data_IF_326724923263
#
_entry.id   IF_326724923263
#
_cell.length_a   1.000
_cell.length_b   1.000
_cell.length_c   1.000
_cell.angle_alpha   90.00
_cell.angle_beta   90.00
_cell.angle_gamma   90.00
#
_symmetry.space_group_name_H-M   'P 1'
#
loop_
_entity.id
_entity.type
_entity.pdbx_description
1 polymer ?
#
# COMPACT_ATOMS: atom_id res chain seq x y z
N UNK A 1 -29.33 -9.04 -11.07
CA UNK A 1 -27.82 -8.48 -11.04
C UNK A 1 -26.66 -9.27 -10.69
N UNK A 2 -25.41 -8.54 -11.06
CA UNK A 2 -24.38 -9.63 -11.02
C UNK A 2 -23.47 -9.42 -9.94
N UNK A 3 -22.97 -10.54 -9.23
CA UNK A 3 -22.23 -10.79 -8.01
C UNK A 3 -20.70 -10.40 -8.51
N UNK A 4 -20.62 -10.43 -9.69
CA UNK A 4 -19.08 -10.40 -10.12
C UNK A 4 -18.70 -8.79 -10.73
N UNK A 5 -20.08 -8.26 -10.48
CA UNK A 5 -19.60 -6.62 -11.23
C UNK A 5 -18.29 -6.18 -10.75
N UNK A 6 -17.48 -5.93 -12.01
CA UNK A 6 -15.90 -5.37 -11.85
C UNK A 6 -15.97 -4.04 -10.91
N UNK A 7 -14.56 -4.39 -9.99
CA UNK A 7 -14.26 -3.65 -9.09
C UNK A 7 -14.57 -2.30 -9.25
N UNK A 8 -13.83 -1.67 -10.80
CA UNK A 8 -13.31 -0.39 -11.95
C UNK A 8 -15.24 0.01 -11.92
N UNK A 9 -16.07 -0.42 -11.63
CA UNK A 9 -17.30 0.18 -11.08
C UNK A 9 -17.61 1.02 -10.03
N UNK A 10 -16.83 0.09 -9.43
CA UNK A 10 -17.12 0.91 -7.77
C UNK A 10 -16.24 2.44 -8.15
N UNK A 11 -16.87 3.09 -7.12
CA UNK A 11 -16.42 4.74 -6.81
C UNK A 11 -15.59 4.36 -5.30
N UNK A 12 -14.28 4.56 -5.76
CA UNK A 12 -13.08 4.37 -4.58
C UNK A 12 -12.27 5.66 -4.55
N UNK A 13 -12.20 5.78 -3.15
CA UNK A 13 -11.64 7.49 -2.88
C UNK A 13 -10.21 6.44 -2.24
N UNK A 14 -8.95 6.89 -2.42
CA UNK A 14 -7.93 6.62 -2.03
C UNK A 14 -7.23 7.75 -1.53
N UNK A 15 -6.56 7.68 -0.46
CA UNK A 15 -5.95 8.91 0.74
C UNK A 15 -4.57 8.32 0.54
N UNK A 16 -3.48 8.97 1.23
CA UNK A 16 -2.27 8.96 0.91
C UNK A 16 -2.34 9.72 2.65
N UNK A 17 -1.37 9.10 3.44
CA UNK A 17 -1.16 9.65 4.95
C UNK A 17 0.18 9.48 5.50
N UNK A 18 0.26 10.01 6.05
CA UNK A 18 1.91 9.70 6.58
C UNK A 18 0.91 8.94 7.90
N UNK A 19 2.33 8.04 8.50
CA UNK A 19 1.50 7.42 9.83
C UNK A 19 2.33 8.10 11.08
N UNK A 20 2.83 8.97 10.47
CA UNK A 20 3.07 9.95 11.64
C UNK A 20 1.54 11.18 12.02
N UNK A 21 0.78 11.11 11.21
CA UNK A 21 0.10 11.81 11.23
C UNK A 21 -1.45 10.79 11.95
N UNK A 22 -2.80 11.89 12.77
CA UNK A 22 -3.72 10.89 13.69
C UNK A 22 -4.30 10.47 12.92
N UNK A 23 -4.51 9.17 13.39
CA UNK A 23 -5.88 8.34 12.54
C UNK A 23 -6.90 9.37 12.63
N UNK A 24 -7.81 9.24 12.06
CA UNK A 24 -8.98 9.41 11.86
C UNK A 24 -10.31 8.63 11.03
N UNK A 25 -11.24 8.81 11.58
CA UNK A 25 -12.57 8.02 10.89
C UNK A 25 -12.66 7.87 9.76
N UNK A 26 -12.70 9.24 8.86
CA UNK A 26 -12.70 9.27 7.57
C UNK A 26 -11.44 8.46 6.54
N UNK A 27 -10.88 7.86 7.06
CA UNK A 27 -10.18 7.57 6.72
C UNK A 27 -9.78 5.93 5.92
N UNK A 28 -11.61 5.47 6.49
CA UNK A 28 -11.65 4.09 5.89
C UNK A 28 -10.58 3.47 6.46
N UNK A 29 -10.55 2.15 5.29
CA UNK A 29 -9.59 0.96 5.68
C UNK A 29 -8.15 1.62 5.62
N UNK A 30 -7.25 1.59 6.87
CA UNK A 30 -6.36 2.02 6.62
C UNK A 30 -5.06 0.79 6.09
N UNK A 31 -3.98 1.23 5.12
CA UNK A 31 -3.48 -0.16 4.95
C UNK A 31 -1.83 0.69 5.00
N UNK A 32 -1.44 -0.04 5.94
CA UNK A 32 0.01 0.57 5.79
C UNK A 32 1.10 -0.19 4.84
N UNK A 33 1.88 0.57 4.33
CA UNK A 33 2.52 0.31 2.70
C UNK A 33 3.48 0.03 2.78
N UNK A 34 4.41 -0.10 4.23
CA UNK A 34 5.73 0.32 4.12
C UNK A 34 5.99 -1.12 4.58
N UNK A 35 7.44 -1.72 4.26
CA UNK A 35 7.88 -3.10 4.52
C UNK A 35 8.45 -3.38 6.22
N UNK A 36 8.81 -1.88 6.51
CA UNK A 36 9.33 -2.48 8.03
C UNK A 36 8.20 -1.25 8.99
N UNK A 37 7.57 -1.84 10.39
CA UNK A 37 6.99 -0.72 11.16
C UNK A 37 7.51 0.37 11.08
N UNK A 38 6.55 1.57 11.01
CA UNK A 38 7.49 3.21 11.50
C UNK A 38 7.57 3.16 12.54
N UNK A 39 8.98 3.61 12.84
CA UNK A 39 9.78 3.82 14.03
C UNK A 39 9.05 4.81 14.71
N UNK A 40 8.92 4.49 16.01
CA UNK A 40 8.32 5.24 17.24
C UNK A 40 6.51 5.25 17.54
N UNK A 41 6.00 4.51 16.47
CA UNK A 41 4.76 4.11 16.75
C UNK A 41 4.22 3.31 17.09
N UNK A 42 2.85 3.08 18.04
CA UNK A 42 2.77 1.81 18.87
C UNK A 42 1.32 1.60 17.90
N UNK A 43 0.76 0.18 17.62
CA UNK A 43 -0.02 -0.48 17.07
C UNK A 43 -1.21 0.42 17.41
N UNK A 44 -1.56 0.65 18.77
CA UNK A 44 -2.58 1.33 19.04
C UNK A 44 -3.15 3.19 18.28
N UNK A 45 -1.70 3.29 18.35
CA UNK A 45 -1.75 4.42 17.40
C UNK A 45 -1.53 5.11 16.24
N UNK A 46 -1.38 3.92 15.41
CA UNK A 46 -0.88 3.66 14.07
C UNK A 46 -2.74 3.56 13.47
N UNK A 47 -3.37 2.17 14.25
CA UNK A 47 -4.69 1.87 13.71
C UNK A 47 -4.48 1.32 12.71
N UNK A 48 -3.39 0.59 11.67
CA UNK A 48 -3.41 0.15 10.34
C UNK A 48 -4.64 -0.85 10.73
N UNK A 49 -5.09 -1.46 9.79
CA UNK A 49 -6.53 -2.72 9.67
C UNK A 49 -5.82 -3.08 8.69
N UNK A 50 -4.37 -3.21 7.94
CA UNK A 50 -3.76 -3.97 7.27
C UNK A 50 -2.79 -3.64 6.95
N UNK A 51 -1.63 -4.91 7.36
CA UNK A 51 -0.20 -4.25 6.84
C UNK A 51 0.21 -5.15 5.67
N UNK A 52 -0.02 -4.49 4.80
CA UNK A 52 0.71 -4.96 3.26
C UNK A 52 2.17 -4.99 3.03
N UNK A 53 3.18 -5.66 3.73
CA UNK A 53 4.40 -5.81 3.19
C UNK A 53 5.14 -6.61 2.07
N UNK A 54 4.12 -7.30 1.97
CA UNK A 54 4.56 -8.17 0.68
C UNK A 54 3.80 -7.24 -0.63
N UNK A 55 3.52 -7.00 -0.76
CA UNK A 55 2.95 -6.01 -2.01
C UNK A 55 4.33 -5.29 -1.81
N UNK A 56 4.89 -4.41 -1.11
CA UNK A 56 6.07 -3.24 -1.15
C UNK A 56 6.97 -3.79 -1.83
N UNK A 57 7.59 -3.09 -2.67
CA UNK A 57 9.02 -2.69 -3.32
C UNK A 57 9.87 -3.97 -2.84
N UNK A 58 10.22 -4.64 -3.09
CA UNK A 58 11.86 -5.37 -2.54
C UNK A 58 12.61 -4.65 -2.23
N UNK A 59 13.65 -5.28 -1.36
CA UNK A 59 14.72 -4.41 -0.99
C UNK A 59 15.72 -4.56 -1.66
N UNK A 60 16.21 -4.99 -2.75
CA UNK A 60 16.66 -4.63 -3.94
C UNK A 60 16.22 -3.37 -4.69
N UNK A 61 14.77 -3.61 -5.19
CA UNK A 61 14.00 -2.34 -5.99
C UNK A 61 14.45 -1.48 -5.37
N UNK A 62 13.96 -1.15 -3.68
CA UNK A 62 13.86 0.11 -3.10
C UNK A 62 16.06 0.37 -2.78
N UNK A 63 16.37 -0.14 -2.58
CA UNK A 63 18.17 0.01 -2.08
C UNK A 63 18.21 0.95 -4.25
N UNK A 64 18.16 0.09 -5.46
CA UNK A 64 18.33 0.92 -6.64
C UNK A 64 17.89 1.86 -6.93
N UNK A 65 16.65 2.38 -6.44
CA UNK A 65 15.30 3.14 -6.57
C UNK A 65 16.66 4.71 -5.84
N UNK A 66 17.01 4.12 -4.33
CA UNK A 66 17.31 5.16 -3.48
C UNK A 66 18.69 5.49 -3.54
N UNK A 67 19.13 4.80 -4.70
CA UNK A 67 20.82 5.65 -5.42
C UNK A 67 20.76 6.63 -5.88
N UNK A 68 19.38 6.68 -7.12
CA UNK A 68 19.26 7.63 -7.62
C UNK A 68 17.78 7.99 -7.87
N UNK A 69 16.80 8.73 -7.12
CA UNK A 69 15.86 8.65 -7.33
C UNK A 69 14.98 9.06 -8.68
N UNK A 70 15.73 10.22 -9.39
CA UNK A 70 15.21 10.64 -10.39
C UNK A 70 15.82 10.16 -11.38
N UNK A 71 16.72 9.18 -11.76
CA UNK A 71 17.46 9.04 -12.53
C UNK A 71 16.59 7.25 -12.99
N UNK A 72 16.56 6.75 -11.48
CA UNK A 72 16.18 5.41 -11.53
C UNK A 72 14.49 5.21 -11.52
N UNK A 73 13.81 6.44 -11.40
CA UNK A 73 12.70 6.49 -11.46
C UNK A 73 11.63 5.65 -12.16
N UNK A 74 11.81 6.09 -14.02
CA UNK A 74 11.12 4.63 -14.81
C UNK A 74 12.08 3.12 -14.56
N UNK A 75 13.10 2.90 -14.40
CA UNK A 75 13.40 1.40 -14.50
C UNK A 75 12.75 0.89 -12.91
N UNK A 76 13.17 1.35 -11.79
CA UNK A 76 12.57 1.09 -10.46
C UNK A 76 11.04 0.55 -10.86
N UNK A 77 10.19 2.18 -11.25
CA UNK A 77 8.03 1.29 -11.87
C UNK A 77 8.14 0.61 -12.94
N UNK A 78 9.09 -0.11 -13.43
CA UNK A 78 8.81 -1.21 -14.39
C UNK A 78 9.23 -2.22 -13.73
N UNK A 79 10.32 -2.93 -12.94
CA UNK A 79 10.88 -3.60 -12.17
C UNK A 79 9.64 -3.82 -10.95
N UNK A 80 9.22 -2.77 -10.49
CA UNK A 80 8.08 -2.94 -9.32
C UNK A 80 7.03 -3.84 -10.07
N UNK A 81 6.21 -3.57 -11.36
CA UNK A 81 5.35 -3.81 -11.54
C UNK A 81 5.81 -4.95 -11.69
N UNK A 82 6.86 -5.51 -12.59
CA UNK A 82 7.10 -7.12 -13.09
C UNK A 82 6.88 -7.85 -11.42
N UNK A 83 7.46 -7.30 -10.17
CA UNK A 83 7.69 -7.82 -9.44
C UNK A 83 5.79 -7.96 -8.68
N UNK A 84 4.98 -7.29 -9.17
CA UNK A 84 3.46 -7.36 -8.87
C UNK A 84 3.11 -8.34 -9.57
N UNK A 85 3.18 -8.89 -10.63
CA UNK A 85 3.25 -9.85 -11.26
C UNK A 85 3.55 -11.14 -11.30
N UNK A 86 4.55 -11.45 -10.66
CA UNK A 86 5.55 -12.58 -10.38
C UNK A 86 5.37 -12.17 -9.02
N UNK A 87 6.15 -12.13 -8.00
CA UNK A 87 6.80 -12.78 -6.56
C UNK A 87 5.87 -12.25 -5.98
N UNK A 88 5.26 -11.36 -5.93
CA UNK A 88 4.29 -10.28 -5.12
C UNK A 88 3.09 -10.50 -5.34
N UNK A 89 2.75 -11.10 -6.49
CA UNK A 89 1.00 -11.39 -6.69
C UNK A 89 0.22 -12.07 -6.00
N UNK A 90 0.57 -13.23 -5.41
CA UNK A 90 -0.03 -13.97 -4.19
C UNK A 90 -0.63 -12.80 -3.37
N UNK A 91 0.27 -12.07 -2.93
CA UNK A 91 -0.07 -11.19 -1.62
C UNK A 91 -0.78 -10.19 -2.13
N UNK A 92 -0.51 -9.49 -3.69
CA UNK A 92 -1.34 -8.41 -4.08
C UNK A 92 -2.85 -9.05 -4.11
N UNK A 93 -2.80 -9.85 -4.89
CA UNK A 93 -4.53 -10.83 -4.39
C UNK A 93 -5.35 -10.75 -3.29
N UNK A 94 -4.06 -11.39 -2.30
CA UNK A 94 -4.77 -11.62 -0.74
C UNK A 94 -4.99 -10.19 -0.78
N UNK A 95 -4.06 -9.37 -0.36
CA UNK A 95 -4.47 -7.76 -0.35
C UNK A 95 -6.18 -7.03 -1.18
N UNK A 96 -6.16 -7.60 -2.03
CA UNK A 96 -7.43 -7.44 -3.17
C UNK A 96 -8.31 -7.96 -2.07
N UNK A 97 -8.35 -8.95 -2.20
CA UNK A 97 -9.69 -9.74 -1.35
C UNK A 97 -10.12 -9.46 0.46
N UNK A 98 -9.21 -8.88 0.74
CA UNK A 98 -8.94 -8.16 2.23
C UNK A 98 -9.63 -6.94 1.97
N UNK A 99 -9.54 -6.88 1.13
CA UNK A 99 -10.00 -4.83 0.73
C UNK A 99 -11.66 -5.27 0.26
N UNK A 100 -12.08 -6.01 -0.38
CA UNK A 100 -13.43 -6.10 -1.12
C UNK A 100 -14.02 -6.98 -0.05
N UNK A 101 -13.48 -7.97 0.93
CA UNK A 101 -14.36 -8.37 2.32
C UNK A 101 -14.13 -7.23 3.10
N UNK A 102 -13.85 -6.78 3.44
CA UNK A 102 -14.00 -5.50 4.13
C UNK A 102 -15.36 -4.09 4.34
N UNK A 103 -15.69 -4.19 2.63
CA UNK A 103 -16.99 -3.72 2.38
C UNK A 103 -16.24 -1.96 2.34
N UNK A 104 -15.50 -1.43 2.71
CA UNK A 104 -15.00 0.02 2.46
C UNK A 104 -14.58 -0.09 1.44
N UNK A 105 -14.84 1.47 0.83
CA UNK A 105 -14.36 1.81 -0.96
C UNK A 105 -13.79 3.50 -0.23
N UNK A 106 -13.77 3.33 1.07
CA UNK A 106 -12.46 4.54 0.96
C UNK A 106 -11.10 3.73 1.91
N UNK A 107 -9.75 4.33 1.44
CA UNK A 107 -9.03 3.67 1.40
C UNK A 107 -7.80 4.51 1.66
N UNK A 108 -7.13 4.22 2.79
CA UNK A 108 -5.87 5.31 3.27
C UNK A 108 -4.78 4.61 3.57
N UNK A 109 -3.78 4.85 1.55
CA UNK A 109 -2.63 3.89 2.06
C UNK A 109 -1.53 4.91 2.98
N UNK A 110 -1.15 4.37 3.83
CA UNK A 110 -0.21 4.48 5.17
C UNK A 110 1.17 4.39 5.06
N UNK A 111 1.65 5.42 5.17
CA UNK A 111 3.42 5.16 4.91
C UNK A 111 4.00 5.85 5.91
N UNK A 112 5.14 5.18 6.02
CA UNK A 112 6.40 6.23 7.32
C UNK A 112 7.61 6.75 6.45
N UNK A 113 8.08 6.33 5.87
CA UNK A 113 9.36 6.48 5.02
C UNK A 113 9.15 8.21 4.77
N UNK A 114 10.65 8.94 4.88
CA UNK A 114 10.88 10.29 3.79
C UNK A 114 10.66 10.21 2.90
N UNK A 115 10.18 11.25 2.44
CA UNK A 115 10.49 11.94 1.32
C UNK A 115 11.86 12.33 0.92
N UNK A 116 12.60 12.01 0.11
CA UNK A 116 14.18 11.94 -0.09
C UNK A 116 14.40 13.60 -0.29
#
# INVERSE_FOLDING_TARGET
MSLTKPLQKMKWTIKLKRAYDPAESEDGLRILVDRMWPRGIKKTDLKCDIWAKDVTPSTEARHFFHEDPEGHWETFAERYRKELKGTAYPALQQLAAQIRDSGQTTITLVYGFRNP
#
